data_IF_899300316280
#
_entry.id   IF_899300316280
#
_cell.length_a   1.000
_cell.length_b   1.000
_cell.length_c   1.000
_cell.angle_alpha   90.00
_cell.angle_beta   90.00
_cell.angle_gamma   90.00
#
_symmetry.space_group_name_H-M   'P 1'
#
loop_
_entity.id
_entity.type
_entity.pdbx_description
1 polymer ?
#
# COMPACT_ATOMS: atom_id res chain seq x y z
N UNK A 1 -0.74 -55.62 -0.77
CA UNK A 1 -1.57 -55.37 -1.66
C UNK A 1 -1.22 -53.87 -2.28
N UNK A 2 -0.23 -54.23 -3.43
CA UNK A 2 -0.17 -53.00 -4.25
C UNK A 2 -1.18 -51.87 -5.27
N UNK A 3 -1.53 -51.07 -4.97
CA UNK A 3 -2.23 -50.58 -5.74
C UNK A 3 -1.66 -49.93 -7.09
N UNK A 4 -2.22 -50.54 -8.67
CA UNK A 4 -1.76 -50.00 -9.62
C UNK A 4 -2.01 -48.87 -10.01
N UNK A 5 -1.36 -48.16 -10.72
CA UNK A 5 -1.67 -46.84 -11.48
C UNK A 5 -2.06 -47.20 -12.98
N UNK A 6 -3.35 -46.68 -13.14
CA UNK A 6 -3.94 -46.97 -14.09
C UNK A 6 -3.02 -46.09 -15.07
N UNK A 7 -2.18 -46.15 -15.94
CA UNK A 7 -1.17 -45.73 -17.55
C UNK A 7 -2.61 -45.05 -18.36
N UNK A 8 -2.81 -44.04 -18.69
CA UNK A 8 -3.86 -43.61 -19.87
C UNK A 8 -2.90 -43.33 -21.36
N UNK A 9 -3.57 -43.96 -22.46
CA UNK A 9 -2.71 -43.99 -23.67
C UNK A 9 -2.52 -43.15 -24.45
N UNK A 10 -1.12 -42.84 -24.89
CA UNK A 10 -1.01 -41.74 -25.59
C UNK A 10 -1.89 -41.45 -26.87
N UNK A 11 -2.16 -39.78 -27.33
CA UNK A 11 -2.88 -40.06 -28.45
C UNK A 11 -2.22 -40.22 -29.93
N UNK A 12 -2.90 -39.93 -30.87
CA UNK A 12 -2.22 -40.81 -32.36
C UNK A 12 -1.36 -40.00 -32.95
N UNK A 13 -0.02 -39.79 -34.08
CA UNK A 13 0.57 -38.73 -34.36
C UNK A 13 0.01 -38.31 -35.60
N UNK A 14 0.27 -36.94 -35.34
CA UNK A 14 0.01 -36.04 -36.42
C UNK A 14 0.34 -36.16 -38.08
N UNK A 15 -0.22 -36.06 -39.19
CA UNK A 15 -0.03 -36.51 -40.37
C UNK A 15 1.14 -35.76 -40.80
N UNK A 16 1.87 -35.74 -41.55
CA UNK A 16 3.41 -34.93 -42.16
C UNK A 16 2.56 -34.12 -42.97
N UNK A 17 3.77 -33.02 -42.89
CA UNK A 17 3.53 -31.93 -44.34
C UNK A 17 3.58 -32.14 -45.74
N UNK A 18 2.52 -31.65 -46.37
CA UNK A 18 2.40 -31.80 -48.05
C UNK A 18 3.67 -31.19 -48.67
N UNK A 19 4.48 -32.54 -49.47
CA UNK A 19 5.65 -31.59 -49.89
C UNK A 19 5.26 -30.47 -51.24
N UNK A 20 5.65 -30.06 -51.12
CA UNK A 20 5.80 -28.71 -52.66
C UNK A 20 6.39 -29.74 -53.86
N UNK A 21 5.09 -30.16 -54.71
CA UNK A 21 6.22 -30.54 -56.08
C UNK A 21 6.37 -29.16 -57.14
N UNK A 22 7.56 -28.99 -57.37
CA UNK A 22 8.10 -28.90 -58.33
C UNK A 22 7.53 -29.14 -59.81
N UNK A 23 6.72 -28.67 -60.47
CA UNK A 23 7.01 -29.04 -61.73
C UNK A 23 6.72 -27.59 -62.90
N UNK A 24 7.61 -27.81 -63.51
CA UNK A 24 8.61 -27.56 -64.86
C UNK A 24 7.41 -26.69 -65.86
N UNK A 25 7.98 -25.45 -66.18
CA UNK A 25 7.04 -24.54 -67.70
C UNK A 25 6.15 -25.29 -68.07
N UNK A 26 5.42 -24.58 -69.33
CA UNK A 26 5.98 -24.12 -70.77
C UNK A 26 5.23 -22.29 -70.88
N UNK A 27 5.60 -22.19 -71.52
CA UNK A 27 5.55 -20.91 -72.46
C UNK A 27 4.38 -19.81 -73.03
N UNK A 28 4.35 -18.68 -72.75
CA UNK A 28 4.51 -17.74 -73.36
C UNK A 28 3.20 -17.24 -74.60
N UNK A 29 2.16 -16.97 -73.78
CA UNK A 29 0.99 -16.36 -75.12
C UNK A 29 0.83 -14.44 -74.81
N UNK A 30 1.73 -13.89 -75.59
CA UNK A 30 1.41 -12.40 -75.63
C UNK A 30 -0.21 -12.30 -75.54
N UNK A 31 -0.74 -11.76 -74.98
CA UNK A 31 -1.81 -11.06 -74.73
C UNK A 31 -1.62 -9.33 -74.39
N UNK A 32 -1.44 -8.49 -75.90
CA UNK A 32 -1.48 -7.40 -75.68
C UNK A 32 -3.26 -6.48 -75.21
N UNK A 33 -3.17 -6.13 -74.09
CA UNK A 33 -4.05 -5.70 -73.62
C UNK A 33 -3.95 -4.16 -73.08
N UNK A 34 -4.41 -3.04 -73.85
CA UNK A 34 -3.53 -1.78 -74.03
C UNK A 34 -4.83 -1.47 -72.56
N UNK A 35 -4.07 -1.81 -71.44
CA UNK A 35 -4.26 -0.70 -70.25
C UNK A 35 -3.65 0.48 -70.04
N UNK A 36 -4.25 2.06 -69.99
CA UNK A 36 -4.21 2.99 -69.73
C UNK A 36 -2.77 2.70 -68.45
N UNK A 37 -1.92 3.61 -68.67
CA UNK A 37 -1.27 3.35 -66.99
C UNK A 37 -1.82 4.46 -65.82
N UNK A 38 -2.43 4.33 -65.68
CA UNK A 38 -2.90 5.12 -64.67
C UNK A 38 -1.51 4.58 -63.37
N UNK A 39 -1.30 5.34 -63.39
CA UNK A 39 -0.30 5.50 -61.71
C UNK A 39 -1.24 5.04 -60.32
N UNK A 40 -0.66 4.43 -59.79
CA UNK A 40 -1.34 4.21 -58.38
C UNK A 40 -1.32 5.77 -57.97
N UNK A 41 -1.95 6.25 -57.46
CA UNK A 41 -2.11 7.88 -56.63
C UNK A 41 -1.05 7.40 -55.53
N UNK A 42 0.09 8.51 -55.35
CA UNK A 42 1.08 8.35 -54.42
C UNK A 42 0.12 8.57 -52.69
N UNK A 43 1.01 7.41 -51.78
CA UNK A 43 0.46 7.03 -50.64
C UNK A 43 -0.09 8.58 -50.06
N UNK A 44 -1.20 8.50 -48.95
CA UNK A 44 -1.22 9.69 -49.04
C UNK A 44 -0.07 10.49 -47.94
N UNK A 45 0.15 11.68 -47.91
CA UNK A 45 0.55 12.55 -47.23
C UNK A 45 0.71 11.90 -45.51
N UNK A 46 1.65 11.49 -45.24
CA UNK A 46 1.60 11.17 -43.84
C UNK A 46 1.09 12.43 -42.35
N UNK A 47 0.87 13.45 -42.84
CA UNK A 47 0.09 14.45 -42.40
C UNK A 47 -1.36 14.65 -42.03
N UNK A 48 -1.41 13.60 -43.52
CA UNK A 48 -3.21 13.02 -42.69
C UNK A 48 -3.71 12.35 -41.77
N UNK A 49 -2.63 11.74 -41.16
CA UNK A 49 -2.64 11.01 -40.10
C UNK A 49 -3.10 12.14 -39.20
N UNK A 50 -2.23 13.09 -39.14
CA UNK A 50 -2.52 13.68 -38.02
C UNK A 50 -3.78 14.55 -37.59
N UNK A 51 -4.54 15.30 -38.85
CA UNK A 51 -5.88 15.69 -39.01
C UNK A 51 -6.80 14.12 -38.45
N UNK A 52 -7.01 13.36 -39.01
CA UNK A 52 -7.74 11.98 -38.82
C UNK A 52 -7.38 11.74 -37.25
N UNK A 53 -6.37 11.94 -36.77
CA UNK A 53 -6.04 11.39 -35.11
C UNK A 53 -7.08 12.06 -34.14
N UNK A 54 -7.00 13.24 -34.49
CA UNK A 54 -8.15 14.03 -33.49
C UNK A 54 -9.49 13.66 -33.32
N UNK A 55 -9.60 12.45 -34.48
CA UNK A 55 -11.04 11.75 -34.60
C UNK A 55 -10.81 10.35 -34.37
N UNK A 56 -9.93 9.90 -33.45
CA UNK A 56 -9.48 8.73 -33.28
C UNK A 56 -9.26 8.49 -32.15
N UNK A 57 -9.82 7.60 -31.13
CA UNK A 57 -9.92 6.91 -30.02
C UNK A 57 -8.90 6.70 -29.58
N UNK A 58 -8.17 6.59 -28.46
CA UNK A 58 -6.97 5.98 -27.83
C UNK A 58 -6.67 4.21 -28.66
N UNK A 59 -7.78 3.49 -27.77
CA UNK A 59 -7.83 2.45 -28.29
C UNK A 59 -7.58 2.34 -29.97
N UNK A 60 -8.37 2.92 -30.93
CA UNK A 60 -8.05 2.78 -32.15
C UNK A 60 -6.88 2.72 -32.58
N UNK A 61 -5.87 3.97 -32.01
CA UNK A 61 -4.77 4.61 -32.19
C UNK A 61 -3.55 3.60 -31.86
N UNK A 62 -4.47 2.65 -30.96
CA UNK A 62 -3.15 1.78 -30.52
C UNK A 62 -3.46 0.45 -31.26
N UNK A 63 -4.13 0.03 -31.98
CA UNK A 63 -4.91 -1.23 -32.70
C UNK A 63 -4.31 -0.39 -33.86
N UNK A 64 -4.17 0.77 -34.69
CA UNK A 64 -3.90 0.90 -35.84
C UNK A 64 -2.37 1.11 -35.50
N UNK A 65 -1.53 1.07 -34.82
CA UNK A 65 0.20 0.76 -34.50
C UNK A 65 0.63 -0.87 -34.49
N UNK A 66 -0.47 -1.35 -34.72
CA UNK A 66 0.07 -3.21 -34.91
C UNK A 66 -0.22 -2.80 -36.61
N UNK A 67 -0.64 -2.63 -36.93
CA UNK A 67 -1.04 -3.19 -39.13
C UNK A 67 0.55 -2.29 -39.39
N UNK A 68 2.00 -1.95 -38.99
CA UNK A 68 2.72 -1.84 -39.95
C UNK A 68 4.29 -1.21 -39.04
N UNK A 69 5.27 -1.35 -39.54
CA UNK A 69 6.03 -0.70 -38.68
C UNK A 69 6.12 1.24 -39.08
N UNK A 70 5.24 1.60 -40.03
CA UNK A 70 5.26 2.72 -40.30
C UNK A 70 4.39 3.35 -39.43
N UNK A 71 2.85 2.39 -39.54
CA UNK A 71 1.87 2.91 -38.59
C UNK A 71 2.15 3.04 -36.90
N UNK A 72 3.06 1.93 -36.67
CA UNK A 72 3.62 1.95 -35.53
C UNK A 72 4.12 3.77 -34.82
N UNK A 73 5.47 4.01 -36.03
CA UNK A 73 5.85 5.17 -35.87
C UNK A 73 5.17 6.35 -35.57
N UNK A 74 3.92 6.59 -36.89
CA UNK A 74 3.45 7.58 -37.12
C UNK A 74 2.43 7.70 -35.55
N UNK A 75 1.82 6.73 -35.24
CA UNK A 75 0.52 6.69 -34.52
C UNK A 75 1.42 6.76 -32.79
N UNK A 76 2.59 6.55 -32.72
CA UNK A 76 3.64 7.04 -31.69
C UNK A 76 4.00 8.09 -31.36
N UNK A 77 3.61 9.54 -32.52
CA UNK A 77 4.16 10.72 -32.16
C UNK A 77 3.64 11.21 -31.17
N UNK A 78 4.28 12.41 -30.62
CA UNK A 78 3.62 12.61 -28.95
C UNK A 78 2.30 13.85 -29.58
N UNK A 79 2.19 14.68 -30.63
CA UNK A 79 1.22 15.85 -30.85
C UNK A 79 -0.08 14.58 -30.72
N UNK A 80 0.15 13.49 -31.18
CA UNK A 80 -1.13 12.79 -31.44
C UNK A 80 -2.10 12.25 -30.11
N UNK A 81 -0.77 12.04 -29.00
CA UNK A 81 -1.11 11.51 -27.91
C UNK A 81 -1.56 12.79 -26.89
N UNK A 82 -0.92 13.89 -26.92
CA UNK A 82 -1.05 15.37 -26.35
C UNK A 82 -2.71 15.53 -26.32
N UNK A 83 -3.59 15.90 -27.19
CA UNK A 83 -4.64 16.47 -26.83
C UNK A 83 -5.58 15.37 -25.97
N UNK A 84 -5.51 13.93 -26.61
CA UNK A 84 -5.99 13.16 -25.84
C UNK A 84 -5.70 12.65 -24.33
N UNK A 85 -4.53 12.82 -24.18
CA UNK A 85 -3.83 13.09 -22.57
C UNK A 85 -4.35 14.33 -22.10
N UNK A 86 -4.14 15.24 -22.42
CA UNK A 86 -4.80 16.61 -21.40
C UNK A 86 -5.78 16.49 -21.40
N UNK A 87 -6.99 16.16 -22.26
CA UNK A 87 -8.88 15.85 -22.39
C UNK A 87 -9.24 14.80 -21.19
N UNK A 88 -8.06 13.86 -21.13
CA UNK A 88 -8.67 12.82 -20.24
C UNK A 88 -8.28 12.84 -18.83
N UNK A 89 -6.84 13.86 -19.01
CA UNK A 89 -6.36 13.82 -17.34
C UNK A 89 -5.72 15.35 -17.22
N UNK A 90 -6.33 16.15 -17.21
CA UNK A 90 -5.82 17.63 -17.16
C UNK A 90 -4.81 18.37 -16.45
N UNK A 91 -5.01 17.93 -14.80
CA UNK A 91 -4.27 18.06 -13.90
C UNK A 91 -3.24 17.25 -13.73
N UNK A 92 -3.02 15.94 -14.11
CA UNK A 92 -2.16 14.93 -13.76
C UNK A 92 -1.29 15.35 -14.74
N UNK A 93 -1.54 15.57 -16.27
CA UNK A 93 -0.80 16.19 -17.45
C UNK A 93 -0.34 17.54 -17.22
N UNK A 94 -0.49 18.41 -16.57
CA UNK A 94 -0.20 19.83 -15.77
C UNK A 94 1.18 19.32 -14.61
N UNK A 95 0.63 18.24 -14.01
CA UNK A 95 1.57 18.12 -12.86
C UNK A 95 2.85 17.21 -13.41
N UNK A 96 2.94 16.14 -13.83
CA UNK A 96 3.82 15.31 -14.04
C UNK A 96 4.53 16.27 -15.80
N UNK A 97 4.15 17.25 -16.25
CA UNK A 97 5.08 18.32 -17.11
C UNK A 97 5.65 19.14 -16.71
N UNK A 98 4.91 19.23 -15.36
CA UNK A 98 5.92 20.37 -14.54
C UNK A 98 6.91 19.79 -13.90
N UNK A 99 6.93 18.56 -13.36
CA UNK A 99 7.95 17.49 -12.45
C UNK A 99 8.89 17.28 -13.71
N UNK A 100 8.69 16.41 -15.27
CA UNK A 100 9.47 15.99 -15.88
C UNK A 100 9.07 16.56 -17.54
N UNK A 101 9.55 17.74 -18.01
CA UNK A 101 9.26 18.16 -18.88
C UNK A 101 8.96 17.57 -20.41
N UNK A 102 10.61 16.83 -20.27
CA UNK A 102 10.61 15.73 -21.13
C UNK A 102 9.89 14.44 -21.47
N UNK A 103 8.90 14.30 -20.90
CA UNK A 103 7.96 12.79 -20.55
C UNK A 103 6.89 12.96 -21.79
N UNK A 104 7.31 11.92 -23.15
CA UNK A 104 6.06 11.93 -23.99
C UNK A 104 4.62 11.55 -23.37
N UNK A 105 3.74 12.57 -23.89
CA UNK A 105 2.07 12.17 -23.41
C UNK A 105 1.66 10.90 -23.23
N UNK A 106 2.72 10.39 -25.03
CA UNK A 106 2.05 8.66 -24.62
C UNK A 106 2.14 7.66 -23.40
N UNK A 107 3.37 8.05 -22.68
CA UNK A 107 3.83 7.52 -21.58
C UNK A 107 2.85 8.43 -20.63
N UNK A 108 2.59 8.97 -20.82
CA UNK A 108 1.48 9.55 -19.75
C UNK A 108 0.27 9.65 -19.47
N UNK A 109 -0.28 9.32 -20.72
CA UNK A 109 -1.31 7.90 -21.11
C UNK A 109 -1.16 7.07 -20.83
N UNK A 110 -0.45 6.09 -20.95
CA UNK A 110 -0.35 5.07 -20.30
C UNK A 110 0.08 4.88 -19.34
N UNK A 111 0.46 5.54 -18.45
CA UNK A 111 0.51 5.72 -17.02
C UNK A 111 -0.70 5.95 -16.15
N UNK A 112 -1.93 7.09 -16.93
CA UNK A 112 -2.60 7.49 -16.33
C UNK A 112 -3.71 6.40 -16.62
N UNK A 113 -3.70 5.61 -18.00
CA UNK A 113 -4.48 4.69 -18.03
C UNK A 113 -3.97 3.24 -17.60
N UNK A 114 -2.62 3.08 -17.40
CA UNK A 114 -2.35 1.91 -16.90
C UNK A 114 -3.21 2.15 -15.26
N UNK A 115 -4.20 1.43 -15.59
CA UNK A 115 -4.60 0.91 -14.10
C UNK A 115 -3.51 0.24 -13.68
N UNK A 116 -2.52 0.66 -12.62
CA UNK A 116 -1.68 -0.40 -11.85
C UNK A 116 -2.81 -1.72 -11.98
N UNK A 117 -2.63 -2.75 -12.83
CA UNK A 117 -2.87 -3.96 -12.28
C UNK A 117 -2.16 -3.58 -10.68
N UNK A 118 -3.49 -3.68 -9.70
CA UNK A 118 -3.22 -3.42 -8.80
C UNK A 118 -3.06 -5.18 -8.85
N UNK A 119 -1.81 -5.38 -8.42
CA UNK A 119 -1.14 -6.34 -8.10
C UNK A 119 -1.71 -6.57 -6.57
N UNK A 120 -2.84 -7.80 -6.20
CA UNK A 120 -3.20 -8.24 -4.84
C UNK A 120 -2.13 -7.48 -4.24
N UNK A 121 -2.48 -6.65 -3.24
CA UNK A 121 -1.39 -5.87 -2.31
C UNK A 121 -0.76 -7.07 -1.79
N UNK A 122 -0.16 -7.63 -1.45
CA UNK A 122 0.35 -9.45 -0.99
C UNK A 122 -0.14 -9.15 0.50
N UNK A 123 -0.99 -10.03 0.72
CA UNK A 123 -1.30 -10.43 1.97
C UNK A 123 0.32 -9.99 2.95
N UNK A 124 -0.58 -9.77 4.04
CA UNK A 124 0.70 -9.33 5.16
C UNK A 124 1.10 -10.98 5.41
N UNK A 125 2.63 -11.01 5.62
CA UNK A 125 2.80 -12.36 5.76
C UNK A 125 2.94 -12.81 7.42
N UNK A 126 3.05 -11.51 7.76
CA UNK A 126 2.39 -11.74 9.58
C UNK A 126 1.04 -11.41 9.82
N UNK A 127 0.77 -12.29 10.86
CA UNK A 127 -0.98 -12.20 11.55
C UNK A 127 -0.78 -11.57 13.01
N UNK A 128 -1.80 -11.23 13.60
CA UNK A 128 -1.64 -10.51 14.90
C UNK A 128 -1.19 -12.30 16.03
N UNK A 129 -1.63 -13.01 15.56
CA UNK A 129 -0.75 -14.51 16.59
C UNK A 129 0.63 -14.32 16.57
N UNK A 130 1.54 -13.47 15.30
CA UNK A 130 2.58 -13.85 15.15
C UNK A 130 3.10 -12.48 16.40
N UNK A 131 2.47 -11.43 17.03
CA UNK A 131 2.78 -10.33 17.34
C UNK A 131 2.29 -10.49 18.68
N UNK A 132 3.40 -9.85 19.29
CA UNK A 132 3.43 -9.30 20.97
C UNK A 132 3.47 -7.84 21.27
N UNK A 133 2.43 -7.07 21.76
CA UNK A 133 2.37 -5.47 22.39
C UNK A 133 2.76 -5.64 23.42
N UNK A 134 3.59 -5.02 23.42
CA UNK A 134 4.37 -4.44 25.02
C UNK A 134 4.42 -2.76 25.58
N UNK A 135 3.43 -2.16 26.06
CA UNK A 135 3.40 -0.76 26.35
C UNK A 135 3.17 -0.61 28.03
N UNK A 136 4.61 0.37 28.10
CA UNK A 136 5.00 0.54 29.50
C UNK A 136 4.89 1.81 29.96
N UNK A 137 4.11 1.92 30.87
CA UNK A 137 4.11 3.04 31.35
C UNK A 137 4.63 3.58 32.20
N UNK A 138 5.34 5.02 32.29
CA UNK A 138 6.72 5.11 33.41
C UNK A 138 5.79 6.58 34.42
N UNK A 139 5.75 6.50 35.33
CA UNK A 139 5.02 7.71 36.25
C UNK A 139 6.66 8.56 37.07
N UNK A 140 6.56 10.16 36.42
CA UNK A 140 7.76 10.61 37.41
C UNK A 140 7.01 11.08 38.32
N UNK A 141 6.98 10.47 39.57
CA UNK A 141 6.54 11.49 41.28
C UNK A 141 8.21 11.39 41.72
N UNK A 142 8.42 12.69 42.51
CA UNK A 142 9.50 13.15 43.02
C UNK A 142 10.21 11.99 43.77
N UNK A 143 9.48 10.90 44.55
CA UNK A 143 9.85 9.91 45.46
C UNK A 143 9.97 8.77 44.96
N UNK A 144 9.42 8.31 44.32
CA UNK A 144 9.43 6.78 43.58
C UNK A 144 8.80 6.76 41.88
N UNK A 145 9.91 5.96 41.63
CA UNK A 145 9.42 5.78 39.68
C UNK A 145 8.55 4.35 39.84
N UNK A 146 7.37 4.93 39.87
CA UNK A 146 6.10 4.01 39.22
C UNK A 146 6.21 3.45 37.84
N UNK A 147 6.69 2.04 37.87
CA UNK A 147 6.63 1.50 36.51
C UNK A 147 5.30 0.25 36.30
N UNK A 148 4.85 0.80 35.38
CA UNK A 148 3.83 -0.42 35.05
C UNK A 148 3.64 -0.45 33.38
N UNK A 149 3.60 -1.84 33.28
CA UNK A 149 4.25 -2.59 31.90
C UNK A 149 2.93 -3.71 31.56
N UNK A 150 2.50 -3.65 30.54
CA UNK A 150 1.58 -4.29 30.20
C UNK A 150 1.75 -5.04 29.22
N UNK A 151 1.67 -6.19 29.01
CA UNK A 151 2.04 -7.59 27.66
C UNK A 151 0.55 -7.74 27.63
N UNK A 152 0.57 -7.43 26.08
CA UNK A 152 -0.86 -7.85 25.46
C UNK A 152 -0.46 -8.78 24.49
N UNK A 153 -0.56 -10.37 24.85
CA UNK A 153 0.07 -11.30 23.88
C UNK A 153 -1.13 -12.13 23.24
N UNK A 154 -2.45 -11.58 23.15
CA UNK A 154 -3.85 -12.44 22.81
C UNK A 154 -4.50 -11.62 22.22
N UNK A 155 -3.94 -10.65 21.45
CA UNK A 155 -4.86 -9.44 20.77
C UNK A 155 -5.68 -10.13 19.60
N UNK A 156 -5.41 -11.27 19.21
CA UNK A 156 -6.77 -11.89 17.83
C UNK A 156 -7.73 -12.34 18.38
N UNK A 157 -7.65 -12.37 19.74
CA UNK A 157 -9.07 -12.79 20.75
C UNK A 157 -9.63 -12.26 20.97
N UNK A 158 -9.09 -10.63 20.49
CA UNK A 158 -10.02 -9.24 21.31
C UNK A 158 -11.05 -8.97 19.85
N UNK A 159 -11.03 -9.57 18.74
CA UNK A 159 -12.16 -8.87 18.21
C UNK A 159 -11.84 -7.64 17.01
N UNK A 160 -10.99 -7.35 16.49
CA UNK A 160 -10.40 -5.78 15.89
C UNK A 160 -11.53 -5.44 14.90
N UNK A 161 -12.90 -6.23 15.37
CA UNK A 161 -13.82 -5.29 14.25
C UNK A 161 -13.22 -5.19 12.88
N UNK A 162 -12.25 -5.52 12.17
CA UNK A 162 -11.44 -5.07 11.02
C UNK A 162 -10.13 -4.40 11.38
N UNK A 163 -10.11 -3.62 12.37
CA UNK A 163 -9.63 -2.57 12.52
C UNK A 163 -8.38 -2.35 13.87
N UNK A 164 -7.29 -1.50 13.13
CA UNK A 164 -6.93 -1.93 13.88
C UNK A 164 -6.30 -1.35 15.50
N UNK A 165 -7.67 -1.32 15.98
CA UNK A 165 -7.43 -0.85 17.14
C UNK A 165 -7.70 -1.94 18.26
N UNK A 166 -7.54 -1.94 19.54
CA UNK A 166 -6.93 -2.84 20.87
C UNK A 166 -7.67 -2.21 22.23
N UNK A 167 -8.79 -2.88 22.71
CA UNK A 167 -8.66 -2.47 23.98
C UNK A 167 -8.46 -3.77 25.07
N UNK A 168 -7.60 -3.11 25.90
CA UNK A 168 -7.65 -4.24 27.10
C UNK A 168 -7.97 -3.32 28.49
N UNK A 169 -8.73 -3.98 29.40
CA UNK A 169 -9.30 -4.23 30.58
C UNK A 169 -8.21 -4.45 31.56
N UNK A 170 -8.37 -3.88 32.73
CA UNK A 170 -7.76 -3.84 33.86
C UNK A 170 -6.50 -4.76 33.97
N UNK A 171 -5.10 -3.54 33.76
CA UNK A 171 -3.85 -4.21 33.28
C UNK A 171 -3.69 -4.65 34.54
N UNK A 172 -3.37 -5.77 34.85
CA UNK A 172 -2.87 -6.43 36.21
C UNK A 172 -1.54 -6.12 37.03
N UNK A 173 -0.97 -5.51 37.63
CA UNK A 173 0.15 -4.19 38.54
C UNK A 173 -0.14 -3.24 38.24
N UNK A 174 -0.95 -2.26 37.73
CA UNK A 174 -1.30 -1.23 37.68
C UNK A 174 -1.78 0.07 39.08
N UNK A 175 -0.15 0.62 39.31
CA UNK A 175 -0.60 1.16 40.79
C UNK A 175 0.72 2.37 40.95
N UNK A 176 -0.48 3.24 40.65
CA UNK A 176 0.24 5.12 41.06
C UNK A 176 0.80 5.94 39.40
N UNK A 177 -0.35 6.05 38.93
CA UNK A 177 -0.40 7.65 38.40
C UNK A 177 -0.77 8.71 39.46
N UNK A 178 0.03 8.89 40.32
CA UNK A 178 -0.80 9.78 41.75
C UNK A 178 -0.11 10.85 41.03
N UNK A 179 -0.67 11.94 40.79
CA UNK A 179 -0.27 13.17 40.77
C UNK A 179 1.22 13.37 39.48
N UNK A 180 1.02 12.18 38.51
CA UNK A 180 2.66 13.05 37.73
C UNK A 180 2.39 13.42 36.66
N UNK A 181 2.85 14.60 36.40
CA UNK A 181 3.10 15.98 35.76
C UNK A 181 3.33 15.44 34.46
N UNK A 182 4.36 14.33 34.35
CA UNK A 182 4.76 13.85 33.30
C UNK A 182 4.98 12.01 33.52
N UNK A 183 4.66 11.47 32.22
CA UNK A 183 3.95 9.97 32.00
C UNK A 183 5.07 9.85 31.06
N UNK A 184 5.83 8.91 30.85
CA UNK A 184 6.98 8.52 29.72
C UNK A 184 6.07 6.96 29.66
N UNK A 185 5.38 6.84 27.98
CA UNK A 185 5.23 6.54 27.04
C UNK A 185 6.07 5.46 26.18
N UNK A 186 6.81 3.70 26.62
CA UNK A 186 6.77 3.30 25.64
C UNK A 186 6.30 2.44 24.89
N UNK A 187 6.10 1.82 23.57
CA UNK A 187 5.07 0.90 23.02
C UNK A 187 6.04 0.24 22.46
N UNK A 188 6.23 -1.12 22.00
CA UNK A 188 6.94 -1.51 21.46
C UNK A 188 5.86 -3.28 20.66
N UNK A 189 6.42 -3.38 19.61
CA UNK A 189 5.82 -4.24 19.11
C UNK A 189 6.78 -5.59 18.60
N UNK A 190 6.38 -6.84 18.74
CA UNK A 190 7.44 -7.85 18.73
C UNK A 190 7.57 -8.82 17.96
N UNK A 191 7.85 -9.51 17.48
CA UNK A 191 7.58 -10.82 16.58
C UNK A 191 7.95 -12.17 17.42
N UNK A 192 6.77 -12.73 17.60
CA UNK A 192 6.79 -14.02 18.50
C UNK A 192 7.80 -15.32 17.90
N UNK A 193 7.74 -15.19 16.54
CA UNK A 193 8.24 -16.78 16.13
C UNK A 193 9.82 -16.71 15.32
N UNK A 194 10.29 -15.47 15.83
CA UNK A 194 11.80 -14.82 15.23
C UNK A 194 12.75 -14.42 15.82
N UNK A 195 14.26 -14.37 15.63
CA UNK A 195 15.11 -13.23 16.21
C UNK A 195 14.10 -12.41 17.07
N UNK A 196 14.41 -11.58 18.00
CA UNK A 196 13.86 -10.76 18.51
C UNK A 196 14.16 -9.32 18.08
N UNK A 197 13.26 -9.50 17.10
CA UNK A 197 12.89 -7.98 16.38
C UNK A 197 11.80 -7.11 17.17
N UNK A 198 11.97 -5.93 17.42
CA UNK A 198 11.52 -5.21 18.54
C UNK A 198 11.10 -3.83 17.62
N UNK A 199 9.81 -3.37 17.09
CA UNK A 199 10.06 -2.58 16.69
C UNK A 199 9.37 -1.14 17.36
N UNK A 200 9.53 -0.15 18.15
CA UNK A 200 9.23 0.75 18.75
C UNK A 200 8.10 1.60 18.10
N UNK A 201 6.90 1.50 18.34
CA UNK A 201 5.64 2.06 18.00
C UNK A 201 5.65 3.23 18.81
N UNK A 202 5.95 3.77 20.04
CA UNK A 202 5.61 5.00 20.50
C UNK A 202 6.67 5.03 21.72
N UNK A 203 7.61 6.17 21.79
CA UNK A 203 8.42 6.75 23.01
C UNK A 203 8.37 8.24 22.92
N UNK A 204 7.57 8.40 24.34
CA UNK A 204 7.46 9.66 24.64
C UNK A 204 7.59 9.84 25.84
N UNK A 205 7.08 11.33 26.22
CA UNK A 205 6.91 11.78 27.43
C UNK A 205 5.99 12.06 26.96
N UNK A 206 4.73 12.46 28.06
CA UNK A 206 3.81 13.25 27.93
C UNK A 206 2.72 13.81 29.17
N UNK A 207 2.39 15.24 29.23
CA UNK A 207 2.29 16.07 30.22
C UNK A 207 0.38 15.42 30.34
N UNK A 208 0.40 15.16 31.55
CA UNK A 208 -0.79 14.85 32.21
C UNK A 208 -1.42 16.01 32.87
N UNK A 209 -2.46 16.50 32.76
CA UNK A 209 -2.71 18.46 33.41
C UNK A 209 -3.90 17.30 34.42
N UNK A 210 -3.36 18.01 35.95
CA UNK A 210 -4.16 17.86 36.84
C UNK A 210 -6.22 18.16 36.81
N UNK A 211 -5.51 18.41 36.07
CA UNK A 211 -7.60 19.60 35.83
C UNK A 211 -7.76 18.76 35.01
N UNK A 212 -7.69 17.62 34.21
CA UNK A 212 -8.41 16.90 33.51
C UNK A 212 -8.41 15.37 34.28
N UNK A 213 -7.80 15.24 35.20
CA UNK A 213 -7.88 14.57 36.30
C UNK A 213 -8.84 14.13 37.02
N UNK A 214 -9.29 15.29 37.03
CA UNK A 214 -10.26 15.46 38.45
C UNK A 214 -11.86 15.57 38.36
N UNK A 215 -12.05 15.69 37.01
CA UNK A 215 -13.89 15.64 36.38
C UNK A 215 -14.11 14.29 35.60
N UNK A 216 -13.53 13.30 36.59
CA UNK A 216 -13.71 11.76 36.39
C UNK A 216 -13.74 11.27 34.82
N UNK A 217 -13.27 12.15 33.95
CA UNK A 217 -13.35 12.30 32.92
C UNK A 217 -11.79 11.84 32.27
N UNK A 218 -10.82 11.18 32.88
CA UNK A 218 -9.61 11.21 32.82
C UNK A 218 -9.05 10.50 31.76
N UNK A 219 -8.84 11.13 30.53
CA UNK A 219 -8.70 10.13 29.25
C UNK A 219 -7.58 11.10 28.55
N UNK A 220 -6.41 10.17 28.75
CA UNK A 220 -4.91 10.58 28.22
C UNK A 220 -5.31 10.01 26.52
N UNK A 221 -4.96 11.14 25.86
CA UNK A 221 -4.85 10.98 24.74
C UNK A 221 -3.65 10.85 24.09
N UNK A 222 -3.11 10.51 23.40
CA UNK A 222 -1.13 9.90 22.97
C UNK A 222 -1.17 9.71 21.36
N UNK A 223 -0.87 10.31 20.41
CA UNK A 223 -0.76 10.24 19.27
C UNK A 223 0.76 10.21 18.87
N UNK A 224 1.37 9.90 17.83
CA UNK A 224 2.72 9.96 17.57
C UNK A 224 2.83 9.49 15.97
N UNK A 225 3.44 10.25 15.68
CA UNK A 225 3.74 10.11 13.95
C UNK A 225 4.86 8.68 13.92
N UNK A 226 4.27 7.57 13.00
CA UNK A 226 5.31 6.94 13.08
C UNK A 226 6.18 7.12 11.37
N UNK A 227 7.20 6.34 11.56
CA UNK A 227 8.48 6.24 10.36
C UNK A 227 7.90 5.99 9.41
N UNK A 228 8.03 6.80 8.08
CA UNK A 228 7.66 5.82 6.81
C UNK A 228 9.04 4.60 6.64
N UNK A 229 8.09 3.59 5.44
CA UNK A 229 8.59 2.65 5.75
C UNK A 229 9.64 2.33 4.41
N UNK A 230 10.79 2.50 4.62
CA UNK A 230 12.18 2.72 4.24
C UNK A 230 12.27 1.82 2.70
N UNK A 231 11.56 2.81 1.67
CA UNK A 231 11.30 2.48 0.06
C UNK A 231 11.88 4.21 -0.29
N UNK A 232 13.21 4.16 -0.64
CA UNK A 232 14.01 5.02 -1.46
C UNK A 232 14.41 6.24 -0.40
N UNK A 233 15.59 6.59 -0.30
CA UNK A 233 16.51 7.39 0.16
C UNK A 233 15.76 9.31 -0.32
N UNK A 234 15.40 9.43 -1.13
CA UNK A 234 15.03 10.29 -2.14
C UNK A 234 14.07 10.96 -1.74
N UNK A 235 13.16 10.34 -0.79
CA UNK A 235 11.53 10.78 -0.53
C UNK A 235 11.78 11.01 0.75
N UNK A 236 12.23 12.45 1.57
CA UNK A 236 11.93 12.46 3.20
C UNK A 236 10.43 12.58 3.50
N UNK A 237 9.34 11.79 3.13
CA UNK A 237 7.99 11.54 2.91
C UNK A 237 7.52 11.07 4.75
N UNK A 238 6.43 11.49 5.03
CA UNK A 238 5.47 10.90 5.94
C UNK A 238 5.00 9.46 5.67
N UNK A 239 4.98 8.62 6.80
CA UNK A 239 4.35 7.31 6.67
C UNK A 239 2.97 7.42 6.24
N UNK A 240 2.71 8.30 6.74
CA UNK A 240 0.72 8.34 6.45
C UNK A 240 0.11 7.99 7.66
N UNK A 241 0.84 7.16 9.11
CA UNK A 241 0.39 6.79 9.99
C UNK A 241 0.32 7.43 11.43
N UNK A 242 -0.14 7.23 12.30
CA UNK A 242 0.43 7.59 13.51
C UNK A 242 -0.32 6.26 14.77
N UNK A 243 0.84 5.98 15.82
CA UNK A 243 0.34 5.00 16.99
C UNK A 243 -0.07 6.00 17.62
N UNK A 244 -1.99 5.24 18.13
CA UNK A 244 -2.57 6.03 18.79
C UNK A 244 -2.69 5.10 20.09
N UNK A 245 -2.76 5.85 21.32
CA UNK A 245 -2.76 4.84 22.55
C UNK A 245 -3.38 6.39 23.09
N UNK A 246 -4.81 5.43 24.23
CA UNK A 246 -5.40 6.04 24.97
C UNK A 246 -5.64 4.83 26.50
N UNK A 247 -5.26 6.25 27.45
CA UNK A 247 -5.45 5.28 28.89
C UNK A 247 -6.72 5.79 29.80
N UNK A 248 -7.67 5.27 29.93
CA UNK A 248 -8.62 5.41 30.90
C UNK A 248 -8.63 5.11 32.28
N UNK A 249 -8.31 6.28 33.14
CA UNK A 249 -8.59 5.69 34.90
C UNK A 249 -10.21 5.00 35.36
N UNK A 250 -9.85 4.27 36.12
CA UNK A 250 -10.96 4.29 37.27
C UNK A 250 -11.38 5.35 38.26
N UNK A 251 -12.29 5.35 38.53
CA UNK A 251 -12.51 6.30 39.73
C UNK A 251 -11.76 5.73 41.07
N UNK A 252 -11.28 6.98 41.32
CA UNK A 252 -10.87 6.25 43.12
C UNK A 252 -11.92 5.78 43.87
N UNK A 253 -11.57 4.68 44.54
CA UNK A 253 -12.42 4.49 45.87
C UNK A 253 -12.37 5.36 47.13
N UNK A 254 -13.21 5.91 47.25
CA UNK A 254 -13.34 6.45 48.67
C UNK A 254 -13.34 5.61 49.89
N UNK A 255 -12.29 5.60 49.94
CA UNK A 255 -11.87 5.01 51.45
C UNK A 255 -11.62 5.78 52.23
N UNK A 256 -12.51 5.61 53.58
CA UNK A 256 -12.95 6.34 54.67
C UNK A 256 -11.41 7.40 55.55
N UNK A 257 -10.48 6.49 54.88
CA UNK A 257 -9.06 7.54 55.63
C UNK A 257 -8.60 8.44 54.71
N UNK A 258 -8.62 9.86 54.67
CA UNK A 258 -7.81 10.62 54.53
C UNK A 258 -6.63 10.45 53.91
N UNK A 259 -6.44 9.22 53.34
CA UNK A 259 -5.02 9.28 52.49
C UNK A 259 -5.14 9.46 50.67
N UNK A 260 -4.23 10.11 50.64
CA UNK A 260 -4.47 10.54 48.80
C UNK A 260 -4.86 9.46 47.92
N UNK A 261 -5.81 10.09 47.09
CA UNK A 261 -6.82 9.36 46.40
C UNK A 261 -6.21 8.67 45.19
N UNK A 262 -5.39 7.25 44.64
CA UNK A 262 -4.91 7.06 43.81
C UNK A 262 -5.79 6.65 42.39
N UNK A 263 -5.25 7.29 41.30
CA UNK A 263 -6.15 6.50 40.34
C UNK A 263 -5.63 5.37 39.70
N UNK A 264 -5.90 4.27 39.07
CA UNK A 264 -5.90 3.87 38.46
C UNK A 264 -6.33 3.45 37.32
N UNK A 265 -5.21 2.79 36.14
CA UNK A 265 -5.84 2.35 34.50
C UNK A 265 -6.53 1.18 34.56
N UNK A 266 -7.90 1.69 34.31
CA UNK A 266 -9.27 0.84 34.23
C UNK A 266 -8.54 0.26 32.75
N UNK A 267 -8.61 0.10 31.70
CA UNK A 267 -8.58 0.84 30.35
C UNK A 267 -7.56 1.07 29.78
N UNK A 268 -6.71 0.41 28.65
CA UNK A 268 -5.47 0.83 27.80
C UNK A 268 -6.62 0.58 26.52
N UNK A 269 -6.52 1.42 25.46
CA UNK A 269 -7.27 1.08 24.00
C UNK A 269 -5.92 1.74 23.32
N UNK A 270 -5.49 0.64 22.39
CA UNK A 270 -4.02 1.46 21.33
C UNK A 270 -4.66 0.69 19.99
N UNK A 271 -4.23 1.67 18.98
CA UNK A 271 -4.16 1.22 17.85
C UNK A 271 -3.02 2.21 16.58
N UNK A 272 -3.56 2.14 15.41
CA UNK A 272 -3.18 2.34 14.21
C UNK A 272 -4.40 3.33 13.61
N UNK A 273 -3.85 5.11 13.56
CA UNK A 273 -4.39 5.98 12.44
C UNK A 273 -3.73 6.56 11.42
N UNK A 274 -4.17 6.89 10.37
CA UNK A 274 -4.12 7.37 9.50
C UNK A 274 -3.89 8.62 10.04
N UNK A 275 -2.80 9.54 9.18
CA UNK A 275 -3.02 11.12 9.50
C UNK A 275 -3.72 11.84 8.54
N UNK A 276 -4.40 11.06 7.21
CA UNK A 276 -4.80 11.70 6.71
C UNK A 276 -6.48 12.06 7.12
N UNK A 277 -7.23 11.22 7.59
CA UNK A 277 -8.29 11.19 8.18
C UNK A 277 -8.59 11.22 9.64
N UNK A 278 -7.64 10.55 10.26
CA UNK A 278 -7.70 10.43 11.56
C UNK A 278 -8.42 8.93 11.86
N UNK A 279 -8.76 8.11 11.15
CA UNK A 279 -9.51 6.70 11.02
C UNK A 279 -7.98 5.62 11.81
N UNK A 280 -9.23 4.88 12.34
CA UNK A 280 -8.04 3.57 12.88
C UNK A 280 -8.21 2.78 10.82
N UNK A 281 -6.41 2.77 10.82
CA UNK A 281 -6.93 2.00 9.72
C UNK A 281 -7.03 0.35 10.16
N UNK A 282 -7.34 -0.21 8.70
CA UNK A 282 -7.71 -1.99 8.62
C UNK A 282 -6.56 -2.65 9.39
N UNK A 283 -6.63 -3.62 10.02
CA UNK A 283 -5.56 -4.82 10.52
C UNK A 283 -4.74 -5.21 9.62
N UNK A 284 -5.44 -5.14 8.17
CA UNK A 284 -4.17 -5.92 7.03
C UNK A 284 -3.05 -4.53 6.64
N UNK A 285 -3.86 -3.72 6.75
CA UNK A 285 -3.04 -1.99 6.53
C UNK A 285 -1.38 -1.94 7.56
N UNK A 286 -2.49 -2.39 8.97
CA UNK A 286 -1.70 -1.92 9.88
C UNK A 286 -0.56 -3.05 10.62
N UNK A 287 -0.75 -4.38 9.61
CA UNK A 287 -0.06 -5.56 9.64
C UNK A 287 1.14 -5.41 9.17
N UNK A 288 0.71 -5.02 7.45
CA UNK A 288 1.67 -4.56 6.54
C UNK A 288 2.83 -3.42 6.76
N UNK A 289 2.37 -2.36 7.41
CA UNK A 289 3.24 -1.24 7.87
C UNK A 289 4.26 -1.92 8.83
N UNK A 290 3.73 -2.71 10.03
CA UNK A 290 4.84 -3.45 10.82
C UNK A 290 5.87 -4.94 10.09
N UNK A 291 5.50 -4.94 8.96
CA UNK A 291 5.93 -6.29 8.73
C UNK A 291 7.21 -5.54 7.85
N UNK A 292 7.14 -4.59 7.64
CA UNK A 292 8.79 -3.27 6.82
C UNK A 292 9.81 -3.13 7.76
N UNK A 293 9.37 -3.30 9.59
CA UNK A 293 10.38 -2.60 10.13
C UNK A 293 10.73 -4.61 11.08
N UNK A 294 9.71 -4.97 11.37
CA UNK A 294 9.98 -6.85 11.97
C UNK A 294 10.54 -7.63 11.10
N UNK A 295 9.99 -7.92 9.55
CA UNK A 295 10.77 -8.75 8.90
C UNK A 295 12.04 -8.49 7.83
N UNK A 296 11.68 -6.84 7.43
CA UNK A 296 13.05 -6.12 6.68
C UNK A 296 14.08 -6.21 7.18
N UNK A 297 15.19 -6.73 8.02
CA UNK A 297 16.01 -6.65 8.20
C UNK A 297 17.21 -5.49 7.62
N UNK A 298 16.81 -4.37 7.69
CA UNK A 298 17.84 -4.05 6.50
C UNK A 298 18.46 -2.91 7.20
N UNK A 299 18.11 -2.64 8.26
CA UNK A 299 18.63 -1.44 9.27
C UNK A 299 18.66 -1.90 10.98
N UNK A 300 19.57 -3.05 11.02
CA UNK A 300 20.47 -3.24 12.46
C UNK A 300 21.93 -2.49 12.02
#
# INVERSE_FOLDING_TARGET
>A
MANARRDKPPPPPLPPPAAYTTATSPLSRSLSISTTSHSPPPPPPWEVLDLVSHHLDPKTLATASCVSRTWRAATSSDHLWRPIATARFPSLATALKFVHPSLPYRRLYALATSTRRLKPVPKPSISLDDLVFSIDLRGNHRHHKHRTAGVVDDVAAMDPGGVFRFDVGAVSGVVLLEAAEEVRVMWHVVLRSGPTTAFTLMDGVVKVRPEEAAAGEVRGLFSQELPPPGCCPLRGGTSGLAADLKIEFADCWRGDNNRSKVPTVEKLSFGLLSTVDWRYVSVENGLRYLQHFLLDNRFS
#
